data_IF_448616321154
#
_entry.id   IF_448616321154
#
_cell.length_a   1.000
_cell.length_b   1.000
_cell.length_c   1.000
_cell.angle_alpha   90.00
_cell.angle_beta   90.00
_cell.angle_gamma   90.00
#
_symmetry.space_group_name_H-M   'P 1'
#
loop_
_entity.id
_entity.type
_entity.pdbx_description
1 polymer ?
#
# COMPACT_ATOMS: atom_id res chain seq x y z
N UNK A 1 -5.56 0.71 6.84
CA UNK A 1 -4.52 1.13 5.96
C UNK A 1 -3.71 2.42 6.37
N UNK A 2 -4.64 3.97 6.39
CA UNK A 2 -4.25 5.27 6.74
C UNK A 2 -3.74 5.49 7.69
N UNK A 3 -4.03 4.79 8.74
CA UNK A 3 -2.53 4.53 10.03
C UNK A 3 -1.44 3.92 10.09
N UNK A 4 -1.08 3.17 9.13
CA UNK A 4 -0.09 1.73 9.36
C UNK A 4 1.08 2.90 9.54
N UNK A 5 1.35 3.65 8.92
CA UNK A 5 2.95 4.84 9.04
C UNK A 5 2.98 4.92 10.17
N UNK A 6 1.73 5.56 11.10
CA UNK A 6 2.35 5.70 12.40
C UNK A 6 2.10 4.42 13.38
N UNK A 7 1.56 3.73 12.81
CA UNK A 7 1.51 2.14 13.78
C UNK A 7 3.15 1.85 13.66
N UNK A 8 3.91 1.53 12.55
CA UNK A 8 5.08 1.29 12.15
C UNK A 8 6.22 2.18 12.93
N UNK A 9 5.91 3.05 13.16
CA UNK A 9 6.82 4.27 13.09
C UNK A 9 7.11 4.36 14.75
N UNK A 10 5.91 4.00 15.47
CA UNK A 10 5.64 4.04 16.97
C UNK A 10 6.21 2.80 17.44
N UNK A 11 6.83 1.79 16.45
CA UNK A 11 7.65 0.51 16.75
C UNK A 11 9.28 0.48 16.34
N UNK A 12 9.75 2.39 15.76
CA UNK A 12 10.94 1.81 15.29
C UNK A 12 10.89 0.99 13.42
N UNK A 13 9.83 1.22 13.22
CA UNK A 13 10.15 0.46 11.41
C UNK A 13 9.95 1.50 10.67
N UNK A 14 10.55 1.25 9.71
CA UNK A 14 10.83 2.12 8.94
C UNK A 14 10.03 1.17 7.17
N UNK A 15 9.19 2.04 6.82
CA UNK A 15 9.07 1.57 5.47
C UNK A 15 10.05 1.17 4.29
N UNK A 16 9.79 -0.28 3.40
CA UNK A 16 10.64 -0.12 2.62
C UNK A 16 10.50 0.69 1.18
N UNK A 17 11.55 1.06 0.52
CA UNK A 17 11.67 1.85 -0.58
C UNK A 17 11.49 0.80 -1.88
N UNK A 18 11.64 0.11 -1.30
CA UNK A 18 12.15 -1.14 -2.84
C UNK A 18 11.22 -1.16 -3.81
N UNK A 19 10.07 -0.61 -3.92
CA UNK A 19 9.38 -0.52 -5.41
C UNK A 19 9.63 1.10 -6.05
N UNK A 20 11.03 1.88 -5.59
CA UNK A 20 10.78 3.25 -6.03
C UNK A 20 10.19 4.67 -5.51
N UNK A 21 9.16 3.93 -4.77
CA UNK A 21 8.12 4.71 -3.91
C UNK A 21 8.87 5.19 -2.58
N UNK A 22 9.19 6.59 -2.18
CA UNK A 22 9.58 6.92 -0.63
C UNK A 22 8.35 6.59 0.29
N UNK A 23 9.21 7.02 1.76
CA UNK A 23 8.08 6.30 2.91
C UNK A 23 6.81 6.97 3.24
N UNK A 24 6.94 8.55 2.73
CA UNK A 24 6.35 9.21 2.84
C UNK A 24 4.56 8.98 1.56
N UNK A 25 5.26 8.57 0.43
CA UNK A 25 3.91 8.49 -0.31
C UNK A 25 3.58 7.16 -0.41
N UNK A 26 3.96 6.45 0.62
CA UNK A 26 3.36 4.57 0.36
C UNK A 26 2.19 5.56 1.50
N UNK A 27 1.05 4.11 1.74
CA UNK A 27 0.74 2.84 1.00
C UNK A 27 0.65 2.94 -0.59
N UNK A 28 1.33 1.86 -1.36
CA UNK A 28 0.72 1.54 -2.51
C UNK A 28 -0.01 0.76 -3.00
N UNK A 29 -0.91 1.08 -3.75
CA UNK A 29 -2.35 0.06 -4.74
C UNK A 29 -1.07 -0.85 -6.02
N UNK A 30 -1.12 -1.72 -5.55
CA UNK A 30 -0.78 -3.25 -6.87
C UNK A 30 -1.84 -3.79 -7.18
N UNK A 31 -1.43 -3.03 -9.09
CA UNK A 31 -2.77 -3.90 -10.07
C UNK A 31 -2.03 -5.83 -9.94
N UNK A 32 -2.70 -6.33 -8.90
CA UNK A 32 -2.82 -7.51 -8.72
C UNK A 32 -4.30 -8.29 -8.83
N UNK A 33 -4.18 -8.96 -10.12
CA UNK A 33 -5.71 -9.67 -10.61
C UNK A 33 -6.04 -10.67 -9.40
N UNK A 34 -6.91 -11.55 -9.66
CA UNK A 34 -8.57 -10.31 -9.79
C UNK A 34 -8.98 -9.48 -8.18
N UNK A 35 -7.80 -8.56 -8.11
CA UNK A 35 -8.22 -7.56 -6.81
C UNK A 35 -7.58 -6.08 -7.16
N UNK A 36 -8.24 -4.90 -6.54
CA UNK A 36 -7.26 -3.87 -6.15
C UNK A 36 -6.83 -3.83 -4.48
N UNK A 37 -5.74 -3.69 -4.25
CA UNK A 37 -5.59 -3.60 -2.92
C UNK A 37 -4.42 -2.90 -2.48
N UNK A 38 -3.97 -1.99 -1.45
CA UNK A 38 -3.14 -1.15 -0.61
C UNK A 38 -2.34 -1.89 0.18
N UNK A 39 -1.13 -1.60 -0.19
CA UNK A 39 0.16 -2.75 0.61
C UNK A 39 0.79 -1.73 1.10
N UNK A 40 1.45 -1.71 2.11
CA UNK A 40 3.20 -1.79 2.64
C UNK A 40 4.24 -2.75 3.03
N UNK A 41 5.13 -1.94 2.79
CA UNK A 41 6.46 -3.37 2.80
C UNK A 41 6.99 -2.36 3.62
N UNK A 42 8.14 -3.75 4.91
CA UNK A 42 8.81 -3.31 5.53
C UNK A 42 9.88 -4.34 6.28
N UNK A 43 10.73 -4.49 7.00
CA UNK A 43 11.27 -5.45 7.62
C UNK A 43 10.76 -5.59 8.98
N UNK A 44 11.01 -7.23 9.73
CA UNK A 44 10.47 -6.53 10.60
C UNK A 44 11.99 -6.94 11.88
N UNK A 45 12.18 -6.87 12.77
CA UNK A 45 13.17 -6.79 14.02
C UNK A 45 14.29 -8.18 13.61
N UNK A 46 13.94 -9.19 12.93
CA UNK A 46 14.38 -10.26 12.58
C UNK A 46 15.19 -9.76 10.94
N UNK A 47 14.40 -8.58 10.24
CA UNK A 47 15.05 -8.95 8.91
C UNK A 47 14.36 -9.54 7.75
N UNK A 48 13.27 -9.80 8.26
CA UNK A 48 12.13 -10.51 7.30
C UNK A 48 11.10 -9.35 6.58
N UNK A 49 11.20 -9.49 5.08
CA UNK A 49 10.61 -8.80 4.75
C UNK A 49 8.91 -9.10 4.79
N UNK A 50 8.28 -8.14 5.58
CA UNK A 50 6.49 -8.13 5.52
C UNK A 50 5.82 -7.35 5.05
N UNK A 51 4.64 -7.68 4.03
CA UNK A 51 3.67 -6.91 3.40
C UNK A 51 2.24 -7.08 4.53
N UNK A 52 1.92 -6.08 4.62
CA UNK A 52 0.50 -5.38 4.75
C UNK A 52 -0.15 -5.15 4.05
N UNK A 53 -1.37 -5.71 3.87
CA UNK A 53 -2.35 -5.73 2.48
C UNK A 53 -3.71 -5.21 3.40
N UNK A 54 -4.51 -4.27 2.73
CA UNK A 54 -5.92 -4.37 2.62
C UNK A 54 -6.99 -3.94 1.36
N UNK A 55 -7.53 -4.92 1.06
CA UNK A 55 -8.42 -4.93 -0.03
C UNK A 55 -9.03 -3.60 -0.03
N UNK A 56 -9.34 -3.62 -1.57
CA UNK A 56 -9.59 -1.83 -2.28
C UNK A 56 -11.11 -2.58 -3.21
N UNK A 57 -10.97 -3.19 -3.60
CA UNK A 57 -11.84 -3.91 -4.62
C UNK A 57 -11.70 -5.73 -4.71
N UNK A 58 -12.71 -5.88 -4.67
CA UNK A 58 -12.98 -7.75 -4.67
C UNK A 58 -13.30 -7.92 -6.08
N UNK A 59 -12.83 -9.25 -6.87
CA UNK A 59 -13.26 -9.50 -7.87
C UNK A 59 -13.31 -8.35 -9.47
N UNK A 60 -12.24 -7.74 -9.43
CA UNK A 60 -11.91 -6.46 -9.56
C UNK A 60 -10.50 -6.86 -10.88
N UNK A 61 -11.40 -6.96 -11.99
CA UNK A 61 -10.05 -7.40 -12.97
C UNK A 61 -9.70 -6.24 -13.90
N UNK A 62 -8.76 -4.98 -13.81
CA UNK A 62 -8.56 -3.64 -14.34
C UNK A 62 -7.09 -3.61 -14.63
N UNK A 63 -6.70 -3.35 -15.70
CA UNK A 63 -5.16 -2.95 -16.10
C UNK A 63 -4.86 -1.51 -15.06
N UNK A 64 -4.27 -1.46 -14.14
CA UNK A 64 -3.88 0.23 -13.99
C UNK A 64 -1.82 0.08 -13.68
N UNK A 65 -1.37 1.56 -13.46
CA UNK A 65 0.09 1.52 -13.34
C UNK A 65 0.03 1.31 -11.35
N UNK A 66 1.22 0.98 -11.09
CA UNK A 66 0.92 0.82 -9.27
C UNK A 66 0.88 2.58 -9.34
N UNK A 67 0.27 3.37 -7.80
CA UNK A 67 0.09 4.21 -7.68
C UNK A 67 0.40 4.37 -5.97
N UNK A 68 0.33 5.55 -5.59
CA UNK A 68 0.11 5.73 -3.77
C UNK A 68 -1.42 5.18 -4.05
N UNK A 69 -1.76 5.20 -2.58
CA UNK A 69 -3.12 5.08 -1.85
C UNK A 69 -3.85 5.72 -2.08
N UNK A 70 -2.91 7.27 -2.15
CA UNK A 70 -3.93 8.65 -2.28
C UNK A 70 -4.16 8.57 -3.72
N UNK A 71 -3.68 9.10 -4.63
CA UNK A 71 -3.56 8.83 -5.73
C UNK A 71 -4.89 8.26 -6.55
N UNK A 72 -4.86 6.79 -5.83
CA UNK A 72 -6.03 5.45 -6.12
C UNK A 72 -7.32 6.60 -5.17
N UNK A 73 -6.73 7.03 -3.89
CA UNK A 73 -8.64 7.45 -3.82
C UNK A 73 -9.01 8.98 -4.84
N UNK A 74 -7.72 9.40 -5.22
CA UNK A 74 -8.58 10.51 -6.03
C UNK A 74 -9.06 10.42 -7.20
N UNK A 75 -8.63 9.58 -7.99
CA UNK A 75 -8.97 8.78 -9.10
C UNK A 75 -10.28 8.20 -9.03
N UNK A 76 -10.53 7.25 -7.32
CA UNK A 76 -12.08 6.37 -7.26
C UNK A 76 -12.63 7.31 -6.39
N UNK A 77 -12.50 8.86 -6.64
CA UNK A 77 -13.34 9.60 -5.36
C UNK A 77 -15.06 10.34 -6.59
N UNK A 78 -14.72 9.55 -7.06
CA UNK A 78 -16.77 9.39 -8.06
C UNK A 78 -16.60 8.27 -7.71
N UNK A 79 -18.08 8.06 -6.95
CA UNK A 79 -19.08 7.27 -6.12
C UNK A 79 -18.84 6.89 -4.72
N UNK A 80 -19.45 7.81 -3.91
CA UNK A 80 -19.79 7.34 -2.13
C UNK A 80 -21.47 7.69 -2.80
#
# INVERSE_FOLDING_TARGET
MKSIKEWLEKRGITVSTNFGFPPEKQPLVLPNNPQAHAAIYFKDPDGNSLELITPLRIDFEEQFNMMTLEEWEKDNKVEK
#
